data_IF_530674385394
#
_entry.id   IF_530674385394
#
_cell.length_a   1.000
_cell.length_b   1.000
_cell.length_c   1.000
_cell.angle_alpha   90.00
_cell.angle_beta   90.00
_cell.angle_gamma   90.00
#
_symmetry.space_group_name_H-M   'P 1'
#
loop_
_entity.id
_entity.type
_entity.pdbx_description
1 polymer ?
#
# COMPACT_ATOMS: atom_id res chain seq x y z
N UNK A 1 17.10 -5.68 -5.60
CA UNK A 1 16.26 -5.10 -5.01
C UNK A 1 16.00 -4.16 -5.09
N UNK A 2 15.07 -3.21 -5.98
CA UNK A 2 14.64 -1.80 -6.19
C UNK A 2 13.77 -1.57 -4.98
N UNK A 3 13.23 -0.71 -3.77
CA UNK A 3 12.12 -0.68 -3.15
C UNK A 3 12.53 1.31 -3.64
N UNK A 4 10.93 0.87 -4.27
CA UNK A 4 10.60 2.81 -4.22
C UNK A 4 9.67 3.20 -3.11
N UNK A 5 9.27 4.39 -2.29
CA UNK A 5 8.85 4.77 -1.35
C UNK A 5 7.71 5.59 -2.46
N UNK A 6 6.40 4.42 -2.82
CA UNK A 6 5.16 5.08 -3.27
C UNK A 6 3.83 5.77 -2.57
N UNK A 7 3.91 5.97 -1.32
CA UNK A 7 3.00 6.62 -0.57
C UNK A 7 3.43 6.44 0.72
N UNK A 8 2.71 6.79 1.50
CA UNK A 8 2.63 6.98 3.13
C UNK A 8 0.75 6.15 3.33
N UNK A 9 0.67 5.69 4.66
CA UNK A 9 -0.73 4.97 5.10
C UNK A 9 -1.12 6.33 5.70
N UNK A 10 -2.30 7.04 5.20
CA UNK A 10 -3.29 8.20 5.54
C UNK A 10 -3.78 7.34 6.53
N UNK A 11 -4.47 6.86 6.61
CA UNK A 11 -5.80 5.80 7.58
C UNK A 11 -5.94 4.77 7.98
N UNK A 12 -6.21 3.86 9.14
CA UNK A 12 -5.85 2.55 9.36
C UNK A 12 -7.67 2.51 9.74
N UNK A 13 -8.53 1.52 9.08
CA UNK A 13 -9.18 0.78 9.49
C UNK A 13 -9.12 -0.66 10.11
N UNK A 14 -8.82 -0.27 11.35
CA UNK A 14 -8.69 -1.64 12.38
C UNK A 14 -10.13 -2.59 12.30
N UNK A 15 -11.46 -2.08 11.71
CA UNK A 15 -12.33 -3.38 11.88
C UNK A 15 -12.21 -4.05 10.47
N UNK A 16 -11.60 -3.81 9.31
CA UNK A 16 -11.44 -4.43 8.31
C UNK A 16 -10.08 -4.72 7.90
N UNK A 17 -9.31 -4.47 8.55
CA UNK A 17 -8.00 -4.67 8.41
C UNK A 17 -7.62 -3.80 6.97
N UNK A 18 -8.05 -2.61 6.55
CA UNK A 18 -7.93 -2.26 5.38
C UNK A 18 -6.87 -0.48 5.81
N UNK A 19 -5.73 -0.43 5.09
CA UNK A 19 -4.87 0.58 5.21
C UNK A 19 -5.71 1.36 3.84
N UNK A 20 -5.94 3.43 4.25
CA UNK A 20 -5.58 4.30 2.84
C UNK A 20 -4.42 4.39 2.97
N UNK A 21 -4.04 4.43 2.08
CA UNK A 21 -2.33 5.09 1.66
C UNK A 21 -3.01 5.87 0.46
N UNK A 22 -2.20 7.26 0.71
CA UNK A 22 -1.54 8.38 0.05
C UNK A 22 -1.06 7.77 -1.06
N UNK A 23 -0.84 7.06 -2.91
CA UNK A 23 0.18 7.29 -3.16
C UNK A 23 1.11 8.48 -4.00
N UNK A 24 2.46 8.20 -3.73
CA UNK A 24 2.67 9.49 -4.46
C UNK A 24 3.61 9.20 -5.36
N UNK A 25 3.54 7.18 -5.83
CA UNK A 25 3.90 7.02 -7.36
C UNK A 25 3.11 5.83 -8.17
N UNK A 26 3.44 5.55 -8.92
CA UNK A 26 2.65 4.26 -9.83
C UNK A 26 2.17 2.95 -8.98
N UNK A 27 1.11 2.25 -8.70
CA UNK A 27 0.94 1.22 -7.93
C UNK A 27 0.46 0.36 -9.00
N UNK A 28 0.31 -0.82 -9.29
CA UNK A 28 -0.43 -2.12 -9.95
C UNK A 28 -0.98 -3.22 -9.33
N UNK A 29 -2.14 -4.07 -9.38
CA UNK A 29 -1.77 -5.30 -8.58
C UNK A 29 -1.29 -6.06 -9.00
N UNK A 30 -0.80 -7.10 -8.40
CA UNK A 30 0.02 -7.76 -8.56
C UNK A 30 1.34 -7.69 -7.78
N UNK A 31 1.65 -6.05 -7.86
CA UNK A 31 3.13 -5.37 -7.14
C UNK A 31 2.93 -6.03 -5.76
N UNK A 32 4.45 -6.14 -5.27
CA UNK A 32 4.84 -6.63 -4.08
C UNK A 32 5.06 -4.63 -3.19
N UNK A 33 4.18 -4.86 -2.48
CA UNK A 33 4.61 -3.20 -0.91
C UNK A 33 5.28 -4.23 0.20
N UNK A 34 5.91 -2.99 0.39
CA UNK A 34 6.83 -3.47 1.95
C UNK A 34 5.92 -2.12 2.68
N UNK A 35 5.61 -2.47 3.25
CA UNK A 35 5.19 -1.21 5.13
C UNK A 35 6.06 -1.45 5.89
N UNK A 36 6.57 -0.47 6.41
CA UNK A 36 7.50 -0.15 7.15
C UNK A 36 7.36 1.27 7.74
N UNK A 37 6.74 0.83 8.79
CA UNK A 37 6.64 1.88 10.36
C UNK A 37 7.42 1.66 11.24
N UNK A 38 6.90 2.31 12.44
CA UNK A 38 7.84 2.67 14.13
C UNK A 38 7.92 0.86 14.40
N UNK A 39 6.84 0.68 14.50
CA UNK A 39 6.70 -1.36 15.05
C UNK A 39 6.39 -2.00 13.99
N UNK A 40 6.29 -1.80 12.80
CA UNK A 40 5.49 -2.78 11.81
C UNK A 40 6.45 -2.93 10.43
N UNK A 41 7.32 -3.73 10.38
CA UNK A 41 7.85 -3.82 8.84
C UNK A 41 7.12 -5.28 8.43
N UNK A 42 6.42 -5.58 7.24
CA UNK A 42 6.43 -6.45 6.49
C UNK A 42 6.01 -6.67 4.94
N UNK A 43 5.90 -7.15 4.26
CA UNK A 43 5.78 -7.09 2.75
C UNK A 43 4.73 -8.29 2.18
N UNK A 44 4.18 -7.46 1.56
CA UNK A 44 2.84 -8.12 0.98
C UNK A 44 2.84 -8.10 -1.06
N UNK A 45 1.87 -8.95 -1.39
CA UNK A 45 1.85 -8.88 -2.82
C UNK A 45 0.06 -7.69 -2.69
N UNK A 46 -0.01 -6.86 -3.36
CA UNK A 46 -1.05 -6.40 -3.44
C UNK A 46 -2.56 -7.37 -4.91
N UNK A 47 -2.84 -7.98 -3.85
CA UNK A 47 -4.05 -8.97 -4.20
C UNK A 47 -5.33 -7.67 -4.82
N UNK A 48 -5.91 -7.03 -3.97
CA UNK A 48 -6.41 -5.94 -4.12
C UNK A 48 -6.51 -4.82 -4.08
N UNK A 49 -6.72 -3.71 -4.89
CA UNK A 49 -7.09 -2.09 -4.69
C UNK A 49 -8.54 -1.78 -4.36
N UNK A 50 -8.89 -0.60 -4.05
CA UNK A 50 -10.03 -0.41 -4.46
C UNK A 50 -9.30 1.97 -4.04
N UNK A 51 -10.27 2.24 -4.72
CA UNK A 51 -9.93 3.97 -4.73
C UNK A 51 -11.60 4.48 -4.91
N UNK A 52 -12.10 5.29 -4.12
CA UNK A 52 -13.37 5.44 -3.93
C UNK A 52 -14.49 4.30 -3.78
N UNK A 53 -14.11 3.20 -3.35
CA UNK A 53 -15.36 2.04 -3.44
C UNK A 53 -15.55 1.51 -4.96
N UNK A 54 -14.55 1.91 -5.71
CA UNK A 54 -14.09 1.29 -7.27
C UNK A 54 -12.80 0.44 -6.72
N UNK A 55 -13.20 -1.02 -7.48
CA UNK A 55 -11.68 -1.98 -7.86
C UNK A 55 -10.73 -1.04 -9.00
N UNK A 56 -9.57 -1.06 -8.69
CA UNK A 56 -8.35 -0.73 -9.63
C UNK A 56 -7.45 -1.63 -9.66
N UNK A 57 -6.96 -1.43 -11.01
CA UNK A 57 -5.91 -2.52 -11.34
C UNK A 57 -4.75 -1.87 -11.45
N UNK A 58 -4.62 -0.64 -11.42
CA UNK A 58 -3.55 0.65 -11.30
C UNK A 58 -3.81 2.24 -10.50
N UNK A 59 -3.11 2.18 -9.71
CA UNK A 59 -3.23 3.93 -9.28
C UNK A 59 -1.90 4.91 -9.23
N UNK A 60 -2.36 6.03 -9.23
CA UNK A 60 -1.34 7.10 -9.82
C UNK A 60 -0.97 7.53 -8.58
N UNK A 61 -0.11 8.58 -8.59
CA UNK A 61 0.56 9.41 -7.83
C UNK A 61 -0.64 10.72 -7.60
N UNK A 62 -0.66 10.77 -5.96
CA UNK A 62 -2.22 11.20 -5.69
C UNK A 62 -3.20 11.01 -5.40
N UNK A 63 -3.47 9.45 -6.06
CA UNK A 63 -4.67 8.48 -5.31
C UNK A 63 -4.64 8.38 -4.19
N UNK A 64 -5.80 7.95 -3.25
CA UNK A 64 -5.89 7.31 -1.91
C UNK A 64 -6.07 6.06 -2.57
N UNK A 65 -5.63 4.87 -2.02
CA UNK A 65 -6.30 3.15 -2.23
C UNK A 65 -5.98 3.04 -0.89
N UNK A 66 -7.21 1.97 -0.93
CA UNK A 66 -7.67 1.25 0.09
C UNK A 66 -6.64 -0.42 -0.32
N UNK A 67 -5.88 -0.79 0.61
CA UNK A 67 -5.57 -1.93 0.10
C UNK A 67 -5.56 -2.82 1.61
N UNK A 68 -6.40 -3.97 1.35
CA UNK A 68 -6.18 -4.91 2.29
C UNK A 68 -4.92 -5.26 2.87
N UNK A 69 -4.70 -5.28 4.48
CA UNK A 69 -3.42 -5.54 5.00
C UNK A 69 -3.30 -7.20 5.68
N UNK A 70 -2.37 -7.99 5.78
CA UNK A 70 -2.35 -9.05 6.89
C UNK A 70 -2.27 -8.45 8.14
N UNK A 71 -1.98 -7.76 8.22
CA UNK A 71 -0.90 -7.15 9.50
C UNK A 71 -1.60 -5.77 9.83
N UNK A 72 -1.51 -5.23 11.18
CA UNK A 72 -2.07 -4.06 11.80
C UNK A 72 -0.92 -3.12 11.40
N UNK A 73 -1.18 -1.93 10.39
CA UNK A 73 -0.57 -0.66 10.22
C UNK A 73 -1.31 0.36 11.06
N UNK A 74 -0.49 1.28 11.35
CA UNK A 74 -0.85 3.00 11.67
C UNK A 74 -0.19 3.99 10.67
N UNK A 75 -1.30 5.01 11.05
CA UNK A 75 -1.17 6.25 10.71
C UNK A 75 0.46 6.62 10.17
N UNK A 76 0.81 7.08 9.12
CA UNK A 76 2.38 7.49 9.07
C UNK A 76 3.38 6.06 8.74
N UNK A 77 3.12 5.23 8.67
CA UNK A 77 3.76 4.15 8.31
C UNK A 77 4.06 4.26 6.83
N UNK A 78 5.22 4.46 5.98
CA UNK A 78 5.95 4.19 4.94
C UNK A 78 5.62 2.95 4.03
N UNK A 79 4.30 3.59 2.47
CA UNK A 79 4.69 2.27 1.46
C UNK A 79 5.93 2.24 1.12
N UNK A 80 6.41 1.43 0.49
CA UNK A 80 7.66 1.10 -0.27
C UNK A 80 7.21 0.05 -1.44
N UNK A 81 7.06 0.17 -2.82
CA UNK A 81 7.36 -0.55 -3.81
C UNK A 81 8.49 -1.66 -4.05
N UNK A 82 8.11 -2.90 -4.16
CA UNK A 82 9.48 -3.87 -3.96
C UNK A 82 9.31 -4.56 -5.86
N UNK A 83 10.08 -3.59 -6.85
CA UNK A 83 10.53 -4.12 -8.05
C UNK A 83 10.99 -5.14 -7.90
N UNK A 84 10.47 -6.38 -8.57
CA UNK A 84 11.59 -7.70 -8.51
C UNK A 84 11.86 -7.26 -10.27
N UNK A 85 13.22 -6.95 -10.11
CA UNK A 85 13.69 -7.02 -11.84
C UNK A 85 14.21 -8.04 -11.58
N UNK A 86 13.72 -9.04 -12.68
CA UNK A 86 14.45 -10.65 -13.75
C UNK A 86 15.05 -10.08 -14.56
#
# INVERSE_FOLDING_TARGET
MEEELIGRVSHWYGKISVIGVTLTGPLAVGDTIRIRGHTTDFEQPVTSMQIWHQDVTEAKAGDEVGIRVAHRARVGDRVYKVKQAE
#
